data_IF_928332471453
#
_entry.id   IF_928332471453
#
_cell.length_a   1.000
_cell.length_b   1.000
_cell.length_c   1.000
_cell.angle_alpha   90.00
_cell.angle_beta   90.00
_cell.angle_gamma   90.00
#
_symmetry.space_group_name_H-M   'P 1'
#
loop_
_entity.id
_entity.type
_entity.pdbx_description
1 polymer ?
#
# COMPACT_ATOMS: atom_id res chain seq x y z
N UNK A 1 0.63 18.30 8.44
CA UNK A 1 1.70 18.06 7.61
C UNK A 1 2.59 18.86 7.32
N UNK A 2 2.19 20.26 6.45
CA UNK A 2 2.61 21.23 5.82
C UNK A 2 3.88 21.73 6.99
N UNK A 3 3.31 22.13 8.36
CA UNK A 3 4.36 22.98 9.20
C UNK A 3 5.55 21.97 9.71
N UNK A 4 5.26 20.32 10.14
CA UNK A 4 6.20 19.88 10.67
C UNK A 4 7.09 19.51 9.18
N UNK A 5 6.49 19.44 7.90
CA UNK A 5 7.66 19.42 7.00
C UNK A 5 8.53 20.81 6.84
N UNK A 6 8.00 21.71 7.18
CA UNK A 6 8.37 23.21 6.88
C UNK A 6 9.72 23.03 8.18
N UNK A 7 9.57 22.74 9.66
CA UNK A 7 10.44 22.24 10.23
C UNK A 7 11.50 21.47 9.90
N UNK A 8 11.29 20.68 9.52
CA UNK A 8 12.14 19.47 9.34
C UNK A 8 12.92 19.59 8.03
N UNK A 9 12.42 20.08 7.24
CA UNK A 9 13.29 20.66 5.63
C UNK A 9 13.55 21.92 5.30
N UNK A 10 14.75 22.21 5.45
CA UNK A 10 14.92 23.88 4.63
C UNK A 10 14.80 24.31 3.26
N UNK A 11 14.14 23.45 2.26
CA UNK A 11 13.48 23.68 1.40
C UNK A 11 12.75 22.69 0.88
N UNK A 12 11.37 22.98 1.48
CA UNK A 12 10.47 21.98 1.03
C UNK A 12 9.85 22.45 0.59
N UNK A 13 9.08 22.13 -1.12
CA UNK A 13 7.88 23.09 -1.41
C UNK A 13 6.54 22.22 -1.67
N UNK A 14 5.65 22.87 -0.92
CA UNK A 14 4.12 22.36 -1.25
C UNK A 14 4.00 22.71 -2.63
N UNK A 15 2.70 21.92 -2.96
CA UNK A 15 2.13 21.87 -4.25
C UNK A 15 0.78 22.31 -3.95
N UNK A 16 0.47 23.36 -3.04
CA UNK A 16 -1.04 24.23 -3.09
C UNK A 16 -1.54 24.31 -4.74
N UNK A 17 -2.13 23.52 -5.66
CA UNK A 17 -2.73 23.60 -6.86
C UNK A 17 -3.58 23.00 -6.60
N UNK A 18 -4.66 23.02 -7.25
CA UNK A 18 -5.86 21.83 -7.67
C UNK A 18 -5.27 20.82 -8.14
N UNK A 19 -5.87 19.62 -8.23
CA UNK A 19 -5.64 18.60 -9.19
C UNK A 19 -5.17 18.84 -10.10
N UNK A 20 -6.04 19.96 -10.90
CA UNK A 20 -5.71 19.89 -12.43
C UNK A 20 -4.71 20.51 -12.75
N UNK A 21 -4.28 21.46 -11.81
CA UNK A 21 -3.11 22.22 -12.03
C UNK A 21 -2.10 21.88 -11.26
N UNK A 22 -2.10 20.95 -10.55
CA UNK A 22 -0.91 20.00 -10.63
C UNK A 22 -0.45 19.30 -12.18
N UNK A 23 -0.91 18.40 -12.33
CA UNK A 23 -0.95 17.81 -13.39
C UNK A 23 -0.68 18.96 -15.00
N UNK A 24 -1.02 20.00 -15.10
CA UNK A 24 -0.94 20.76 -16.30
C UNK A 24 0.59 21.33 -16.11
N UNK A 25 0.71 21.46 -14.61
CA UNK A 25 2.33 22.33 -14.11
C UNK A 25 3.42 20.98 -13.81
N UNK A 26 4.25 20.65 -14.91
CA UNK A 26 4.95 19.54 -14.50
C UNK A 26 6.30 19.96 -14.93
N UNK A 27 7.07 19.54 -14.29
CA UNK A 27 8.61 19.81 -14.42
C UNK A 27 8.89 18.32 -14.02
N UNK A 28 9.95 17.86 -15.04
CA UNK A 28 10.90 16.97 -15.23
C UNK A 28 11.96 16.76 -14.00
N UNK A 29 11.99 15.51 -13.72
CA UNK A 29 13.49 15.41 -12.81
C UNK A 29 13.77 16.55 -11.40
N UNK A 30 12.56 17.13 -11.28
CA UNK A 30 12.62 18.63 -9.84
C UNK A 30 12.95 18.05 -8.74
N UNK A 31 12.44 16.68 -8.10
CA UNK A 31 12.37 16.75 -6.66
C UNK A 31 13.22 15.15 -6.14
N UNK A 32 14.01 15.45 -5.32
CA UNK A 32 15.29 14.62 -4.77
C UNK A 32 14.24 13.67 -3.56
N UNK A 33 12.94 14.24 -3.52
CA UNK A 33 12.21 13.56 -2.18
C UNK A 33 10.43 13.95 -3.10
N UNK A 34 10.01 13.02 -2.73
CA UNK A 34 8.33 12.98 -3.27
C UNK A 34 7.73 12.25 -1.56
N UNK A 35 6.84 12.74 -0.93
CA UNK A 35 6.03 12.32 -0.40
C UNK A 35 4.65 12.69 -1.00
N UNK A 36 3.80 11.72 -1.05
CA UNK A 36 2.83 11.81 -1.70
C UNK A 36 1.40 11.06 -1.13
N UNK A 37 0.22 11.58 -1.29
CA UNK A 37 -0.96 10.85 -1.06
C UNK A 37 -1.74 11.56 -2.03
N UNK A 38 -1.88 10.69 -3.56
CA UNK A 38 -2.76 11.32 -4.33
C UNK A 38 -3.87 11.12 -3.80
N UNK A 39 -5.05 11.31 -4.62
CA UNK A 39 -6.71 10.84 -4.56
C UNK A 39 -6.90 10.12 -5.44
N UNK A 40 -7.93 9.19 -5.02
CA UNK A 40 -8.38 7.71 -5.34
C UNK A 40 -9.82 8.02 -5.92
N UNK A 41 -9.70 8.25 -6.63
CA UNK A 41 -11.13 8.39 -8.14
C UNK A 41 -11.19 8.42 -9.56
N UNK A 42 -12.03 8.03 -10.18
CA UNK A 42 -12.65 8.22 -11.37
C UNK A 42 -12.95 9.31 -11.96
N UNK A 43 -12.11 9.95 -13.55
CA UNK A 43 -12.50 11.97 -13.19
C UNK A 43 -12.28 11.28 -14.89
N UNK A 44 -13.46 11.68 -15.97
CA UNK A 44 -13.32 11.89 -16.92
C UNK A 44 -12.89 13.05 -17.52
N UNK A 45 -12.89 13.88 -17.00
CA UNK A 45 -12.41 15.44 -17.33
C UNK A 45 -11.12 15.24 -16.98
N UNK A 46 -10.27 14.77 -15.94
CA UNK A 46 -8.56 14.38 -16.14
C UNK A 46 -8.42 13.39 -16.39
N UNK A 47 -9.09 12.52 -17.15
CA UNK A 47 -8.11 11.45 -17.89
C UNK A 47 -8.57 12.69 -19.59
N UNK A 48 -9.82 13.00 -19.84
CA UNK A 48 -9.64 13.63 -21.23
C UNK A 48 -8.40 15.08 -21.35
N UNK A 49 -8.62 15.71 -20.36
CA UNK A 49 -6.70 16.79 -19.94
C UNK A 49 -5.92 15.85 -20.17
N UNK A 50 -5.26 14.97 -19.24
CA UNK A 50 -3.96 14.52 -19.51
C UNK A 50 -3.94 13.61 -21.08
N UNK A 51 -4.90 13.41 -21.80
CA UNK A 51 -4.89 12.89 -23.18
C UNK A 51 -4.31 14.32 -24.34
N UNK A 52 -5.10 15.11 -23.52
CA UNK A 52 -4.48 16.42 -24.43
C UNK A 52 -3.90 16.81 -24.69
N UNK A 53 -3.30 16.66 -23.43
CA UNK A 53 -1.43 17.14 -22.80
C UNK A 53 -0.55 16.64 -23.62
N UNK A 54 -0.93 15.40 -24.36
CA UNK A 54 0.58 14.47 -24.35
C UNK A 54 1.34 14.28 -23.59
N UNK A 55 1.08 14.74 -22.43
CA UNK A 55 2.46 14.14 -21.80
C UNK A 55 2.63 12.47 -21.14
N UNK A 56 1.12 12.71 -20.45
CA UNK A 56 0.84 11.27 -19.98
C UNK A 56 0.58 10.29 -20.89
N UNK A 57 1.61 9.09 -20.95
CA UNK A 57 1.86 8.06 -21.71
C UNK A 57 1.66 6.85 -21.49
N UNK A 58 2.17 6.75 -20.20
CA UNK A 58 2.45 5.37 -19.24
C UNK A 58 1.30 4.44 -19.30
N UNK A 59 0.17 5.23 -19.20
CA UNK A 59 -0.94 4.28 -19.27
C UNK A 59 -1.40 4.15 -17.94
N UNK A 60 -2.75 3.63 -17.71
CA UNK A 60 -2.97 3.20 -16.38
C UNK A 60 -5.08 3.63 -16.42
N UNK A 61 -5.31 3.32 -15.40
CA UNK A 61 -6.77 3.79 -14.72
C UNK A 61 -6.56 4.73 -13.88
N UNK A 62 -7.73 5.78 -13.50
CA UNK A 62 -7.86 6.57 -12.51
C UNK A 62 -7.23 7.83 -12.79
N UNK A 63 -7.35 8.74 -11.64
CA UNK A 63 -6.81 9.86 -10.93
C UNK A 63 -5.56 9.73 -10.56
N UNK A 64 -4.81 8.48 -9.54
CA UNK A 64 -4.04 7.67 -8.61
C UNK A 64 -2.48 7.71 -10.12
N UNK A 65 -2.82 7.06 -11.49
CA UNK A 65 -2.32 6.57 -12.34
C UNK A 65 -1.83 7.70 -12.78
N UNK A 66 -2.91 8.80 -13.35
CA UNK A 66 -2.16 9.85 -13.95
C UNK A 66 -1.05 10.76 -12.99
N UNK A 67 -1.20 10.70 -11.34
CA UNK A 67 -0.42 11.09 -10.10
C UNK A 67 0.83 10.18 -10.16
N UNK A 68 0.12 9.16 -10.53
CA UNK A 68 1.70 8.11 -10.18
C UNK A 68 2.62 8.59 -11.39
N UNK A 69 2.24 8.58 -12.64
CA UNK A 69 3.02 9.30 -13.70
C UNK A 69 4.06 10.64 -13.68
N UNK A 70 2.89 11.26 -13.47
CA UNK A 70 3.86 12.29 -12.45
C UNK A 70 4.31 12.36 -11.97
N UNK A 71 4.52 11.39 -10.67
CA UNK A 71 5.45 11.58 -9.60
C UNK A 71 6.43 10.94 -10.30
N UNK A 72 6.47 9.98 -10.85
CA UNK A 72 7.83 8.88 -12.06
C UNK A 72 8.42 10.04 -12.82
N UNK A 73 8.09 11.25 -13.52
CA UNK A 73 8.44 12.25 -14.07
C UNK A 73 9.00 13.12 -13.33
N UNK A 74 8.28 13.24 -12.15
CA UNK A 74 8.92 14.92 -11.28
C UNK A 74 10.21 14.46 -10.41
N UNK A 75 9.95 13.29 -10.01
CA UNK A 75 11.27 12.80 -9.60
C UNK A 75 12.23 12.90 -10.21
N UNK A 76 13.76 13.44 -9.77
CA UNK A 76 15.41 13.66 -9.95
C UNK A 76 15.64 11.71 -10.43
N UNK A 77 16.72 11.66 -11.18
CA UNK A 77 17.48 10.33 -10.90
C UNK A 77 18.07 10.37 -9.55
N UNK A 78 18.31 9.15 -8.84
CA UNK A 78 18.13 8.81 -7.73
C UNK A 78 17.60 9.30 -6.44
N UNK A 79 16.44 9.94 -7.03
CA UNK A 79 15.87 10.26 -6.40
C UNK A 79 15.02 9.38 -5.40
N UNK A 80 14.29 9.82 -4.54
CA UNK A 80 12.94 8.62 -3.96
C UNK A 80 11.55 9.55 -4.00
N UNK A 81 10.39 8.56 -3.88
CA UNK A 81 9.52 8.79 -3.90
C UNK A 81 8.37 7.86 -2.51
N UNK A 82 7.68 8.05 -1.35
CA UNK A 82 6.93 7.36 -0.81
C UNK A 82 5.30 7.32 -1.17
N UNK A 83 4.96 6.61 -1.33
CA UNK A 83 3.10 7.02 -2.26
C UNK A 83 2.41 6.39 -2.04
N UNK A 84 1.19 6.96 -1.17
CA UNK A 84 0.49 6.06 -0.59
C UNK A 84 -0.25 5.52 -2.03
N UNK A 85 -0.92 4.64 -2.23
CA UNK A 85 -1.82 4.08 -3.39
C UNK A 85 -2.68 2.73 -3.18
N UNK A 86 -4.22 3.49 -3.78
CA UNK A 86 -4.92 2.24 -3.59
C UNK A 86 -4.75 0.64 -4.32
N UNK A 87 -5.13 -0.62 -3.83
CA UNK A 87 -5.18 -1.75 -4.29
C UNK A 87 -5.31 -1.99 -6.19
N UNK A 88 -5.70 -0.97 -6.85
CA UNK A 88 -6.58 -0.81 -7.96
C UNK A 88 -5.47 -0.33 -8.77
N UNK A 89 -4.25 -0.35 -8.28
CA UNK A 89 -2.85 0.61 -9.41
C UNK A 89 -2.21 -1.42 -9.04
N UNK A 90 -2.11 -1.86 -8.38
CA UNK A 90 -1.36 -3.02 -8.42
C UNK A 90 -2.02 -4.54 -9.08
N UNK A 91 -3.56 -4.16 -9.01
CA UNK A 91 -4.41 -5.18 -8.95
C UNK A 91 -4.76 -5.09 -10.32
N UNK A 92 -5.63 -4.16 -10.66
CA UNK A 92 -5.96 -3.96 -12.17
C UNK A 92 -5.25 -4.26 -12.95
N UNK A 93 -5.45 -5.03 -14.43
CA UNK A 93 -4.73 -4.95 -15.21
C UNK A 93 -4.29 -4.02 -16.79
N UNK A 94 -5.14 -2.51 -16.10
CA UNK A 94 -5.58 -1.55 -17.11
C UNK A 94 -4.03 -1.31 -16.75
N UNK A 95 -3.91 -1.24 -15.64
CA UNK A 95 -2.03 -0.68 -15.34
C UNK A 95 -0.88 -1.37 -14.92
N UNK A 96 -0.91 -2.35 -16.65
CA UNK A 96 -0.30 -3.03 -16.87
C UNK A 96 0.97 -2.15 -17.63
N UNK A 97 1.16 -1.37 -17.75
CA UNK A 97 2.10 -1.28 -19.04
C UNK A 97 2.63 0.28 -18.03
N UNK A 98 1.80 0.81 -16.91
CA UNK A 98 1.91 1.72 -15.68
C UNK A 98 3.22 0.62 -15.29
N UNK A 99 2.78 -0.28 -14.69
CA UNK A 99 3.54 -0.96 -13.68
C UNK A 99 5.17 -1.58 -14.90
N UNK A 100 4.91 -1.95 -15.79
CA UNK A 100 6.08 -1.85 -16.87
C UNK A 100 7.38 -1.22 -16.83
N UNK A 101 6.66 0.01 -16.99
CA UNK A 101 7.03 1.49 -17.49
C UNK A 101 8.13 2.13 -15.49
N UNK A 102 7.25 1.59 -14.80
CA UNK A 102 7.62 1.72 -13.13
C UNK A 102 8.99 0.78 -12.91
N UNK A 103 9.24 -0.43 -13.32
CA UNK A 103 10.21 -1.50 -13.30
C UNK A 103 11.29 -0.82 -13.94
N UNK A 104 11.50 -0.49 -15.01
CA UNK A 104 11.73 0.15 -16.47
C UNK A 104 12.66 1.38 -15.29
N UNK A 105 11.89 2.11 -15.02
CA UNK A 105 12.65 3.60 -14.44
C UNK A 105 13.00 3.22 -13.02
N UNK A 106 12.84 2.84 -12.26
CA UNK A 106 12.80 2.97 -10.99
C UNK A 106 13.29 1.39 -10.37
N UNK A 107 13.69 1.18 -9.24
CA UNK A 107 13.89 0.22 -8.41
C UNK A 107 12.58 0.27 -7.40
N UNK A 108 12.02 -1.08 -7.00
CA UNK A 108 10.85 -1.18 -6.20
C UNK A 108 11.39 -1.47 -4.85
N UNK A 109 12.05 -0.27 -3.70
CA UNK A 109 12.40 -0.73 -2.48
C UNK A 109 11.75 -0.89 -1.22
N UNK A 110 10.34 -1.36 -1.43
CA UNK A 110 9.32 -1.38 -0.20
C UNK A 110 8.24 -0.86 -1.07
N UNK A 111 7.21 -2.28 -0.64
CA UNK A 111 5.50 -1.84 -0.50
C UNK A 111 5.21 -2.62 0.52
N UNK A 112 4.79 -1.89 1.47
CA UNK A 112 3.57 -1.57 2.28
C UNK A 112 2.43 -1.49 2.58
N UNK A 113 1.47 -2.85 2.81
CA UNK A 113 0.28 -2.75 3.25
C UNK A 113 -0.21 -2.20 4.05
N UNK A 114 -1.56 -1.08 4.05
CA UNK A 114 -2.20 -0.88 5.34
C UNK A 114 -2.80 -1.59 5.44
N UNK A 115 -4.17 -1.36 6.71
CA UNK A 115 -5.04 -2.23 7.22
C UNK A 115 -6.14 -1.29 6.12
N UNK A 116 -7.49 -2.11 6.30
CA UNK A 116 -8.44 -1.36 5.07
C UNK A 116 -8.91 -0.11 6.68
N UNK A 117 -9.97 0.92 6.11
CA UNK A 117 -10.22 1.85 6.95
C UNK A 117 -9.13 2.59 7.21
N UNK A 118 -7.65 2.05 7.10
CA UNK A 118 -6.62 3.15 7.41
C UNK A 118 -6.56 4.89 7.05
N UNK A 119 -7.72 4.89 6.15
CA UNK A 119 -8.07 6.17 6.29
C UNK A 119 -9.53 6.53 5.88
N UNK A 120 -10.43 7.55 6.98
CA UNK A 120 -11.53 7.24 7.45
C UNK A 120 -12.36 7.98 6.37
N UNK A 121 -12.00 8.67 5.41
CA UNK A 121 -12.72 9.07 3.97
C UNK A 121 -12.84 7.92 2.68
N UNK A 122 -12.33 6.63 3.30
CA UNK A 122 -12.43 5.75 2.16
C UNK A 122 -12.05 4.35 2.99
N UNK A 123 -12.89 3.52 2.31
CA UNK A 123 -12.96 1.79 3.19
C UNK A 123 -11.78 1.16 1.86
N UNK A 124 -10.90 2.04 0.59
CA UNK A 124 -10.31 1.27 0.09
C UNK A 124 -8.83 0.34 0.53
N UNK A 125 -8.70 0.01 0.39
CA UNK A 125 -7.29 -0.85 0.41
C UNK A 125 -6.25 -0.01 0.26
N UNK A 126 -5.15 0.36 1.10
CA UNK A 126 -3.79 0.87 0.42
C UNK A 126 -2.74 0.49 0.43
N UNK A 127 -1.58 0.92 -0.24
CA UNK A 127 -0.22 0.86 0.38
C UNK A 127 0.88 1.54 0.10
N UNK A 128 1.30 1.74 0.91
CA UNK A 128 2.81 2.97 0.47
C UNK A 128 3.72 1.96 -0.17
N UNK A 129 3.91 2.86 -1.64
CA UNK A 129 5.18 2.15 -2.00
C UNK A 129 6.00 3.02 -2.14
N UNK A 130 7.31 2.59 -1.90
CA UNK A 130 8.59 3.39 -1.99
C UNK A 130 9.12 2.98 -3.27
N UNK A 131 9.84 3.56 -3.95
CA UNK A 131 10.43 3.92 -5.60
C UNK A 131 11.43 4.93 -5.35
N UNK A 132 12.67 4.32 -6.02
CA UNK A 132 13.95 5.48 -6.13
C UNK A 132 14.36 5.29 -7.65
N UNK A 133 14.61 6.07 -8.15
CA UNK A 133 14.38 6.43 -9.76
C UNK A 133 15.93 5.97 -9.86
N UNK A 134 15.88 4.74 -11.43
CA UNK A 134 17.37 5.09 -11.68
C UNK A 134 18.24 6.05 -12.03
N UNK A 135 19.21 6.17 -12.15
CA UNK A 135 20.39 7.07 -12.60
C UNK A 135 20.21 6.84 -14.42
N UNK A 136 20.62 8.15 -15.24
CA UNK A 136 20.40 7.61 -16.66
C UNK A 136 21.47 6.48 -16.56
N UNK A 137 22.83 6.30 -16.42
CA UNK A 137 23.36 5.19 -17.08
C UNK A 137 22.96 3.87 -16.51
N UNK A 138 22.05 3.81 -15.73
CA UNK A 138 21.63 2.68 -15.27
C UNK A 138 19.86 2.32 -16.19
N UNK A 139 19.15 3.09 -16.65
CA UNK A 139 18.03 3.28 -17.65
C UNK A 139 18.73 2.67 -18.83
N UNK A 140 19.66 3.21 -19.00
CA UNK A 140 20.62 3.18 -21.06
C UNK A 140 20.50 1.42 -20.98
N UNK A 141 21.51 1.20 -19.77
CA UNK A 141 22.18 -0.06 -19.54
C UNK A 141 21.37 -0.92 -18.96
N UNK A 142 20.24 -0.67 -18.96
CA UNK A 142 18.75 -1.67 -19.03
C UNK A 142 19.25 -2.19 -17.51
N UNK A 143 19.83 -1.57 -16.33
CA UNK A 143 19.64 -2.47 -15.06
C UNK A 143 18.78 -2.66 -14.42
N UNK A 144 18.45 -4.21 -14.07
CA UNK A 144 17.21 -4.71 -13.62
C UNK A 144 17.63 -4.93 -12.22
N UNK A 145 16.57 -4.71 -11.19
CA UNK A 145 16.70 -4.73 -9.59
C UNK A 145 17.21 -6.41 -9.52
N UNK A 146 17.93 -6.45 -8.55
CA UNK A 146 18.61 -7.83 -8.67
C UNK A 146 18.85 -8.41 -6.64
N UNK A 147 18.27 -6.99 -6.08
CA UNK A 147 17.42 -7.28 -4.48
C UNK A 147 16.18 -7.26 -4.22
N UNK A 148 15.59 -8.04 -3.65
CA UNK A 148 14.09 -8.01 -3.30
C UNK A 148 13.93 -7.01 -2.67
N UNK A 149 12.38 -6.96 -2.90
CA UNK A 149 11.22 -6.02 -2.60
C UNK A 149 10.97 -5.92 -1.12
N UNK A 150 11.08 -4.88 -0.30
CA UNK A 150 11.03 -5.12 1.23
C UNK A 150 9.30 -5.26 1.15
N UNK A 151 8.97 -6.11 1.78
CA UNK A 151 7.12 -6.16 1.78
C UNK A 151 6.59 -6.26 3.66
N UNK A 152 5.51 -5.36 3.72
CA UNK A 152 5.37 -5.85 5.02
C UNK A 152 3.55 -5.25 5.41
N UNK A 153 3.07 -6.35 5.75
CA UNK A 153 1.79 -5.89 6.26
C UNK A 153 1.79 -5.18 7.44
N UNK A 154 1.02 -4.26 7.44
CA UNK A 154 0.42 -3.43 8.77
C UNK A 154 -1.01 -3.86 9.24
N UNK A 155 -0.83 -4.09 10.76
CA UNK A 155 -2.60 -4.46 10.82
C UNK A 155 -2.85 -3.19 11.72
N UNK A 156 -1.73 -2.31 12.73
CA UNK A 156 -2.39 -1.20 13.37
C UNK A 156 -1.33 0.00 12.77
N UNK A 157 -1.97 1.23 12.64
CA UNK A 157 -1.13 2.50 12.23
C UNK A 157 -0.81 3.38 13.16
N UNK A 158 -0.91 3.26 14.45
CA UNK A 158 -1.11 4.14 15.51
C UNK A 158 -2.39 4.67 16.16
N UNK A 159 -3.23 4.41 15.06
CA UNK A 159 -4.69 4.84 15.95
C UNK A 159 -5.96 3.70 15.56
N UNK A 160 -6.83 4.31 15.80
CA UNK A 160 -8.03 3.09 15.98
C UNK A 160 -8.84 3.47 14.80
N UNK A 161 -8.68 2.15 13.96
CA UNK A 161 -9.76 1.95 12.63
C UNK A 161 -10.98 2.74 12.76
N UNK A 162 -11.34 3.15 13.56
CA UNK A 162 -13.06 3.48 13.70
C UNK A 162 -13.47 4.70 13.13
N UNK A 163 -14.45 5.42 13.29
CA UNK A 163 -14.36 6.59 12.85
C UNK A 163 -14.10 8.10 13.26
N UNK A 164 -13.72 7.76 14.74
CA UNK A 164 -13.47 8.61 15.85
C UNK A 164 -11.71 8.83 15.70
N UNK A 165 -11.31 7.99 15.34
CA UNK A 165 -9.74 8.23 15.20
C UNK A 165 -8.89 8.36 16.88
N UNK A 166 -9.40 7.31 17.66
CA UNK A 166 -7.71 7.59 19.06
C UNK A 166 -6.91 7.30 18.49
N UNK A 167 -6.14 7.46 19.62
CA UNK A 167 -4.63 7.41 19.41
C UNK A 167 -4.39 5.98 19.91
N UNK A 168 -3.72 5.38 19.55
CA UNK A 168 -3.42 3.74 19.96
C UNK A 168 -1.64 3.60 20.05
N UNK A 169 -1.47 2.61 21.17
CA UNK A 169 0.02 2.45 21.17
C UNK A 169 0.27 1.59 20.02
N UNK A 170 -0.42 0.59 19.73
CA UNK A 170 0.09 -0.26 18.70
C UNK A 170 -0.09 0.31 17.11
N UNK A 171 1.47 0.10 16.84
CA UNK A 171 1.51 0.71 15.43
C UNK A 171 2.64 0.28 14.90
N UNK A 172 2.02 -0.62 13.84
CA UNK A 172 2.78 -1.74 13.05
C UNK A 172 4.38 -0.75 12.09
N UNK A 173 3.82 0.29 11.51
CA UNK A 173 4.58 1.49 10.75
C UNK A 173 5.66 1.55 11.61
N UNK A 174 5.71 1.72 12.50
CA UNK A 174 7.10 2.09 13.55
C UNK A 174 8.04 1.11 13.49
N UNK A 175 7.44 -0.40 13.54
CA UNK A 175 8.16 -1.49 13.59
C UNK A 175 8.69 -1.45 11.91
N UNK A 176 7.87 -1.15 11.06
CA UNK A 176 8.18 -1.72 9.54
C UNK A 176 9.23 -1.12 9.27
N UNK A 177 9.11 0.47 9.54
CA UNK A 177 10.21 1.90 9.29
C UNK A 177 11.31 1.08 9.66
N UNK A 178 11.52 0.83 11.25
CA UNK A 178 12.80 0.57 11.43
C UNK A 178 13.32 -0.81 11.01
N UNK A 179 12.56 -1.57 10.71
CA UNK A 179 13.33 -2.97 10.11
C UNK A 179 13.32 -2.46 8.64
N UNK A 180 12.38 -1.76 7.84
CA UNK A 180 13.12 -0.96 6.08
C UNK A 180 14.44 -0.63 6.29
N UNK A 181 14.97 0.37 7.57
CA UNK A 181 15.84 1.28 7.46
C UNK A 181 17.30 0.01 7.41
N UNK A 182 16.95 -1.04 8.78
CA UNK A 182 18.29 -1.93 8.55
C UNK A 182 18.20 -2.81 7.57
N UNK A 183 16.93 -3.07 6.86
CA UNK A 183 17.29 -3.62 4.91
C UNK A 183 18.17 -2.23 4.48
N UNK A 184 17.73 -1.05 4.24
CA UNK A 184 18.22 -0.37 3.05
C UNK A 184 19.48 -0.31 3.12
N UNK A 185 20.01 -0.38 4.60
CA UNK A 185 21.28 0.13 5.03
C UNK A 185 22.29 -1.20 4.91
N UNK A 186 21.78 -2.52 4.83
CA UNK A 186 22.57 -3.68 4.37
C UNK A 186 23.36 -3.52 3.24
N UNK A 187 24.92 -3.62 3.52
CA UNK A 187 25.94 -3.50 1.93
C UNK A 187 25.07 -4.38 0.77
N UNK A 188 24.99 -5.61 0.98
CA UNK A 188 24.31 -6.37 0.41
C UNK A 188 23.12 -6.71 0.81
N UNK A 189 21.87 -6.51 0.20
CA UNK A 189 20.23 -6.66 0.10
C UNK A 189 19.75 -8.19 -0.24
N UNK A 190 20.78 -8.68 -1.25
CA UNK A 190 20.60 -10.30 -1.92
C UNK A 190 21.06 -11.08 -0.87
N UNK A 191 22.10 -11.00 -0.10
CA UNK A 191 22.49 -11.64 1.05
C UNK A 191 22.78 -11.24 2.46
N UNK A 192 21.74 -11.28 3.17
CA UNK A 192 21.85 -10.19 4.35
C UNK A 192 22.72 -11.29 4.79
N UNK A 193 23.42 -10.39 5.70
CA UNK A 193 23.97 -10.83 6.76
C UNK A 193 23.40 -11.40 8.37
N UNK A 194 23.62 -11.89 8.86
CA UNK A 194 23.63 -12.10 10.72
C UNK A 194 24.27 -10.96 11.45
N UNK A 195 23.21 -10.17 12.53
CA UNK A 195 22.02 -10.34 13.05
C UNK A 195 21.10 -9.90 12.17
N UNK A 196 21.11 -9.36 11.01
CA UNK A 196 20.04 -8.51 10.42
C UNK A 196 19.34 -9.32 9.58
N UNK A 197 19.62 -10.43 8.75
CA UNK A 197 18.68 -11.38 8.39
C UNK A 197 17.76 -12.28 9.11
N UNK A 198 18.33 -12.04 10.51
CA UNK A 198 17.44 -13.19 11.70
C UNK A 198 16.39 -12.37 12.07
N UNK A 199 16.67 -10.76 12.80
CA UNK A 199 15.90 -9.81 13.14
C UNK A 199 14.85 -9.29 12.27
N UNK A 200 15.27 -9.47 10.41
CA UNK A 200 13.92 -9.08 9.90
C UNK A 200 12.96 -10.34 9.85
N UNK A 201 13.77 -11.77 9.03
CA UNK A 201 12.61 -12.83 9.26
C UNK A 201 12.11 -13.26 10.34
N UNK A 202 12.26 -12.61 11.42
CA UNK A 202 11.55 -13.41 12.65
C UNK A 202 10.23 -12.69 12.67
N UNK A 203 9.93 -11.73 11.79
CA UNK A 203 8.84 -11.07 12.08
C UNK A 203 7.74 -11.89 10.80
N UNK A 204 6.62 -12.04 11.12
CA UNK A 204 5.80 -12.66 10.21
C UNK A 204 4.97 -11.75 9.09
N UNK A 205 5.38 -10.70 10.06
CA UNK A 205 4.75 -9.81 9.30
C UNK A 205 5.44 -9.30 7.70
N UNK A 206 6.84 -9.63 7.82
CA UNK A 206 7.92 -9.34 6.82
C UNK A 206 8.37 -10.34 5.67
N UNK A 207 8.26 -10.45 4.51
CA UNK A 207 8.56 -10.89 3.33
C UNK A 207 9.44 -10.27 2.67
N UNK A 208 10.80 -10.78 2.31
CA UNK A 208 11.53 -10.29 0.95
C UNK A 208 10.97 -11.22 0.10
N UNK A 209 10.69 -10.32 -1.45
CA UNK A 209 9.91 -10.56 -2.32
C UNK A 209 11.14 -10.29 -3.50
N UNK A 210 11.99 -11.69 -4.16
CA UNK A 210 12.03 -11.19 -5.62
C UNK A 210 11.20 -10.47 -6.58
N UNK A 211 11.84 -9.32 -7.00
CA UNK A 211 10.91 -7.82 -8.24
C UNK A 211 10.25 -8.91 -9.24
N UNK A 212 11.07 -10.71 -9.59
CA UNK A 212 10.52 -11.30 -10.49
C UNK A 212 9.51 -11.98 -9.69
N UNK A 213 8.79 -12.31 -8.47
CA UNK A 213 7.46 -13.10 -7.93
C UNK A 213 6.44 -12.14 -8.04
N UNK A 214 7.00 -10.31 -7.96
CA UNK A 214 5.91 -9.76 -7.63
C UNK A 214 4.89 -9.81 -9.01
N UNK A 215 5.42 -10.65 -10.31
CA UNK A 215 4.65 -10.39 -11.25
C UNK A 215 4.47 -11.78 -11.44
N UNK A 216 4.54 -13.03 -11.19
CA UNK A 216 4.35 -14.10 -11.74
C UNK A 216 2.96 -14.96 -11.29
N UNK A 217 2.78 -14.89 -10.21
CA UNK A 217 1.63 -15.71 -9.38
C UNK A 217 0.42 -14.94 -8.87
N UNK A 218 1.20 -13.86 -7.95
CA UNK A 218 0.40 -13.58 -6.63
C UNK A 218 -0.26 -12.20 -7.04
N UNK A 219 0.85 -11.40 -8.34
CA UNK A 219 0.24 -10.21 -7.94
C UNK A 219 1.39 -9.25 -7.21
N UNK A 220 1.18 -7.76 -7.25
CA UNK A 220 1.72 -6.78 -6.26
C UNK A 220 0.68 -6.63 -5.37
N UNK A 221 -0.44 -6.99 -5.02
CA UNK A 221 -1.12 -7.58 -3.63
C UNK A 221 -0.42 -8.39 -2.64
N UNK A 222 0.44 -7.51 -2.11
CA UNK A 222 1.45 -8.83 -1.49
C UNK A 222 0.82 -9.51 -0.29
N UNK A 223 -0.48 -9.29 0.01
CA UNK A 223 -1.22 -10.49 0.95
C UNK A 223 -1.23 -11.57 0.33
N UNK A 224 -1.30 -12.17 -1.05
CA UNK A 224 -1.16 -13.35 -1.64
C UNK A 224 -0.07 -13.96 -1.37
N UNK A 225 1.24 -13.13 -1.07
CA UNK A 225 2.53 -14.19 -0.78
C UNK A 225 2.08 -14.63 1.00
N UNK A 226 1.36 -14.43 1.44
CA UNK A 226 1.08 -15.27 2.73
C UNK A 226 -0.10 -16.64 2.71
N UNK A 227 0.56 -17.58 3.18
CA UNK A 227 -0.33 -18.28 3.54
C UNK A 227 -1.53 -17.88 4.23
N UNK A 228 -2.73 -19.15 4.57
CA UNK A 228 -4.09 -18.32 5.04
C UNK A 228 -3.55 -18.52 6.88
N UNK A 229 -2.71 -19.83 7.07
CA UNK A 229 -2.42 -19.78 8.78
C UNK A 229 -1.56 -18.75 8.95
N UNK A 230 -0.22 -17.91 8.16
CA UNK A 230 -0.03 -16.88 8.35
C UNK A 230 -0.87 -15.34 8.57
N UNK A 231 -1.62 -15.33 7.50
CA UNK A 231 -2.81 -14.76 7.56
C UNK A 231 -3.39 -14.56 8.91
N UNK A 232 -4.13 -15.82 9.40
CA UNK A 232 -4.81 -16.07 10.53
C UNK A 232 -3.38 -15.55 11.92
N UNK A 233 -2.05 -15.66 11.98
CA UNK A 233 -0.90 -15.96 12.95
C UNK A 233 -0.91 -13.99 12.93
N UNK A 234 -1.04 -13.03 11.91
CA UNK A 234 -1.22 -11.96 12.08
C UNK A 234 -1.89 -10.68 11.70
N UNK A 235 -3.01 -11.70 12.20
CA UNK A 235 -4.68 -11.16 12.18
C UNK A 235 -5.60 -10.93 11.55
N UNK A 236 -4.82 -11.11 9.92
CA UNK A 236 -5.41 -10.30 8.81
C UNK A 236 -6.97 -11.33 8.45
N UNK A 237 -7.04 -12.52 9.02
CA UNK A 237 -7.82 -13.62 8.98
C UNK A 237 -8.25 -13.93 10.15
N UNK A 238 -9.32 -14.35 10.39
CA UNK A 238 -10.55 -15.00 11.71
C UNK A 238 -10.05 -16.79 11.89
N UNK A 239 -9.91 -17.00 12.12
CA UNK A 239 -9.80 -18.30 12.40
C UNK A 239 -11.26 -18.86 12.20
N UNK A 240 -11.49 -19.75 11.51
CA UNK A 240 -12.62 -20.12 10.70
C UNK A 240 -13.36 -21.45 12.08
N UNK A 241 -14.29 -21.10 12.56
CA UNK A 241 -14.63 -22.01 14.05
C UNK A 241 -15.39 -22.90 12.94
N UNK A 242 -14.83 -23.52 12.56
CA UNK A 242 -15.59 -25.23 12.34
C UNK A 242 -16.58 -25.59 13.43
N UNK A 243 -17.54 -25.32 13.36
CA UNK A 243 -18.63 -25.52 13.96
C UNK A 243 -19.27 -27.07 13.63
N UNK A 244 -19.20 -27.94 14.34
CA UNK A 244 -19.76 -29.53 14.43
C UNK A 244 -21.06 -29.13 13.98
N UNK A 245 -21.56 -29.70 13.02
CA UNK A 245 -23.18 -30.15 12.83
C UNK A 245 -23.96 -30.00 13.97
N UNK A 246 -23.46 -31.00 14.77
CA UNK A 246 -24.27 -30.98 15.81
C UNK A 246 -24.25 -29.86 16.73
N UNK A 247 -23.47 -28.85 16.79
CA UNK A 247 -23.06 -27.85 17.71
C UNK A 247 -24.15 -27.14 16.47
N UNK A 248 -24.01 -27.08 15.56
CA UNK A 248 -25.26 -26.06 14.39
C UNK A 248 -26.14 -26.51 14.82
N UNK A 249 -26.64 -27.63 14.87
CA UNK A 249 -27.99 -28.21 15.31
C UNK A 249 -28.62 -27.22 16.99
N UNK A 250 -27.70 -27.75 17.75
CA UNK A 250 -27.82 -27.06 18.69
C UNK A 250 -28.06 -25.84 18.86
N UNK A 251 -27.48 -24.90 18.02
CA UNK A 251 -27.55 -23.22 17.60
C UNK A 251 -28.67 -22.85 17.60
N UNK A 252 -29.26 -23.84 16.29
CA UNK A 252 -30.62 -23.60 15.77
C UNK A 252 -31.86 -23.47 16.66
N UNK A 253 -31.93 -25.29 17.40
CA UNK A 253 -33.21 -25.08 18.49
C UNK A 253 -32.88 -23.75 19.75
N UNK A 254 -31.82 -23.77 20.02
CA UNK A 254 -31.53 -22.30 20.90
C UNK A 254 -32.30 -20.99 20.30
N UNK A 255 -31.75 -20.94 19.37
CA UNK A 255 -32.22 -19.61 18.61
C UNK A 255 -34.10 -20.22 17.96
N UNK A 256 -34.17 -21.15 18.16
CA UNK A 256 -36.06 -21.55 17.61
C UNK A 256 -36.66 -21.41 19.38
N UNK A 257 -36.01 -21.72 20.32
CA UNK A 257 -36.24 -21.75 21.34
C UNK A 257 -36.77 -20.21 22.02
N UNK A 258 -35.80 -19.14 21.55
CA UNK A 258 -35.78 -17.87 21.79
C UNK A 258 -36.37 -17.16 21.55
N UNK A 259 -37.16 -17.46 20.12
CA UNK A 259 -37.82 -17.03 19.21
C UNK A 259 -39.48 -17.59 19.33
N UNK A 260 -39.48 -18.51 20.39
CA UNK A 260 -40.79 -19.26 21.03
C UNK A 260 -41.09 -18.08 21.98
N UNK A 261 -39.68 -18.14 23.02
CA UNK A 261 -40.00 -17.32 24.29
C UNK A 261 -40.58 -16.13 23.68
N UNK A 262 -39.54 -15.22 22.97
CA UNK A 262 -40.08 -14.07 22.42
C UNK A 262 -41.85 -13.91 21.93
N UNK A 263 -41.69 -14.86 21.22
CA UNK A 263 -43.70 -14.77 20.79
C UNK A 263 -44.18 -14.63 22.37
N UNK A 264 -44.20 -15.60 22.89
CA UNK A 264 -45.29 -15.73 24.58
C UNK A 264 -45.05 -14.49 25.35
N UNK A 265 -44.08 -13.95 25.47
CA UNK A 265 -44.10 -12.19 25.62
C UNK A 265 -44.43 -11.34 25.05
N UNK A 266 -44.69 -11.46 23.65
CA UNK A 266 -45.55 -10.42 22.69
C UNK A 266 -47.22 -10.87 22.64
N UNK A 267 -47.66 -12.02 23.28
CA UNK A 267 -48.91 -12.23 23.16
C UNK A 267 -49.31 -12.28 24.77
N UNK A 268 -48.43 -11.58 25.57
CA UNK A 268 -49.01 -11.32 27.18
C UNK A 268 -48.89 -9.45 26.74
N UNK A 269 -48.56 -9.12 26.38
CA UNK A 269 -48.90 -7.44 25.55
C UNK A 269 -50.15 -7.05 25.11
N UNK A 270 -50.62 -8.00 24.64
CA UNK A 270 -51.63 -7.85 23.43
C UNK A 270 -53.03 -8.23 24.54
#
# INVERSE_FOLDING_TARGET
>A
MQTIAKTLLNDSFYLHKSMLGTLENFEENRYDLILANPPYYQSKEMSELAKATDIYKYGGSGVEALFLEWIMRSVKHSGVANIVLPDGIFSNHANKKLKEKLKELFFIDALISLPVNAFFNTPKKTYILTIRKKTENEIENNIVQDYPVFTYIAGSIGETLDVYRFDSEENDLKQAVIKYNHYRRSQDRNNLQEPIKSYLLNDSRLKLLPIEELESKKSWIIENWWSEEEKIAIGLKKERQVVSIDEFQAMIDDMISLMQDFKEELEWLK
#
